data_IF_317970521063
#
_entry.id   IF_317970521063
#
_cell.length_a   1.000
_cell.length_b   1.000
_cell.length_c   1.000
_cell.angle_alpha   90.00
_cell.angle_beta   90.00
_cell.angle_gamma   90.00
#
_symmetry.space_group_name_H-M   'P 1'
#
loop_
_entity.id
_entity.type
_entity.pdbx_description
1 polymer ?
#
# COMPACT_ATOMS: atom_id res chain seq x y z
N UNK A 1 5.33 -26.38 6.15
CA UNK A 1 6.76 -26.68 4.26
C UNK A 1 7.61 -26.36 5.29
N UNK A 2 8.43 -27.67 5.50
CA UNK A 2 9.66 -27.25 5.92
C UNK A 2 10.32 -26.34 5.55
N UNK A 3 11.41 -25.48 5.92
CA UNK A 3 12.44 -24.10 5.03
C UNK A 3 13.36 -25.48 4.81
N UNK A 4 14.04 -24.36 3.30
CA UNK A 4 15.15 -24.96 2.93
C UNK A 4 16.18 -25.50 3.84
N UNK A 5 16.47 -24.84 4.72
CA UNK A 5 17.64 -25.01 5.94
C UNK A 5 16.95 -26.48 6.73
N UNK A 6 15.86 -26.02 6.72
CA UNK A 6 15.63 -27.80 7.78
C UNK A 6 15.42 -28.94 7.00
N UNK A 7 14.84 -28.66 5.49
CA UNK A 7 15.45 -29.81 4.62
C UNK A 7 16.97 -30.21 4.70
N UNK A 8 17.72 -29.01 4.48
CA UNK A 8 19.08 -29.26 4.34
C UNK A 8 20.12 -29.54 5.51
N UNK A 9 18.94 -29.56 6.89
CA UNK A 9 19.87 -30.27 8.06
C UNK A 9 19.55 -31.73 8.14
N UNK A 10 18.16 -32.21 7.77
CA UNK A 10 18.05 -33.61 7.54
C UNK A 10 19.02 -34.54 6.68
N UNK A 11 18.86 -33.52 5.70
CA UNK A 11 20.15 -34.17 4.64
C UNK A 11 21.32 -34.44 4.75
N UNK A 12 21.82 -33.54 5.21
CA UNK A 12 23.34 -33.29 6.36
C UNK A 12 23.61 -34.19 7.29
N UNK A 13 22.52 -34.33 7.91
CA UNK A 13 22.54 -35.58 9.18
C UNK A 13 23.13 -36.81 8.14
N UNK A 14 21.94 -36.74 7.34
CA UNK A 14 22.07 -38.42 6.63
C UNK A 14 23.03 -38.82 5.58
N UNK A 15 23.68 -37.60 5.14
CA UNK A 15 24.92 -37.49 4.62
C UNK A 15 26.48 -37.65 5.09
N UNK A 16 26.31 -37.21 6.46
CA UNK A 16 27.18 -37.49 7.46
C UNK A 16 26.87 -38.83 8.21
N UNK A 17 26.10 -39.60 8.11
CA UNK A 17 26.00 -40.86 9.13
C UNK A 17 26.34 -42.24 7.50
N UNK A 18 26.48 -41.72 6.28
CA UNK A 18 26.88 -42.24 5.18
C UNK A 18 28.34 -42.34 4.78
N UNK A 19 29.14 -40.91 5.67
CA UNK A 19 30.57 -40.95 5.55
C UNK A 19 31.11 -39.76 4.56
N UNK A 20 29.62 -39.68 3.78
CA UNK A 20 30.03 -38.42 2.28
C UNK A 20 30.25 -37.11 2.93
N UNK A 21 29.68 -36.76 3.68
CA UNK A 21 30.07 -35.60 4.86
C UNK A 21 31.15 -35.20 6.24
N UNK A 22 32.41 -34.96 6.40
CA UNK A 22 32.76 -34.69 7.61
C UNK A 22 31.89 -33.98 8.20
N UNK A 23 31.73 -34.71 9.63
CA UNK A 23 31.03 -34.42 10.72
C UNK A 23 31.26 -32.62 10.92
N UNK A 24 32.32 -32.14 11.15
CA UNK A 24 33.20 -30.73 11.00
C UNK A 24 33.05 -29.76 10.12
N UNK A 25 32.25 -30.33 8.72
CA UNK A 25 31.78 -29.35 8.17
C UNK A 25 30.24 -28.84 8.13
N UNK A 26 29.67 -29.74 9.06
CA UNK A 26 28.14 -29.26 9.80
C UNK A 26 27.76 -27.80 9.79
N UNK A 27 28.55 -27.42 10.49
CA UNK A 27 28.26 -25.81 11.13
C UNK A 27 28.54 -24.96 10.08
N UNK A 28 29.37 -24.84 9.06
CA UNK A 28 30.30 -24.12 8.16
C UNK A 28 28.87 -24.24 6.70
N UNK A 29 28.64 -25.73 6.61
CA UNK A 29 27.56 -25.91 5.66
C UNK A 29 26.36 -25.09 5.66
N UNK A 30 25.68 -25.84 6.97
CA UNK A 30 24.67 -24.51 7.70
C UNK A 30 24.66 -23.20 7.83
N UNK A 31 25.80 -22.90 7.99
CA UNK A 31 26.16 -21.07 8.30
C UNK A 31 26.25 -20.74 7.03
N UNK A 32 26.74 -21.01 5.82
CA UNK A 32 26.60 -20.45 4.50
C UNK A 32 25.16 -20.35 3.85
N UNK A 33 24.11 -20.95 4.47
CA UNK A 33 22.42 -21.13 3.85
C UNK A 33 22.03 -20.56 4.57
N UNK A 34 21.80 -18.82 4.06
CA UNK A 34 20.92 -18.27 4.66
C UNK A 34 19.78 -18.47 5.36
N UNK A 35 19.05 -18.51 6.71
CA UNK A 35 17.66 -18.52 6.84
C UNK A 35 16.65 -18.12 5.99
N UNK A 36 15.94 -19.62 5.65
CA UNK A 36 14.77 -19.17 4.47
C UNK A 36 13.77 -17.90 5.75
N UNK A 37 13.47 -17.05 5.52
CA UNK A 37 12.81 -15.76 6.09
C UNK A 37 11.44 -15.93 6.26
N UNK A 38 11.29 -16.71 6.97
CA UNK A 38 9.95 -17.16 7.55
C UNK A 38 9.45 -15.32 7.68
N UNK A 39 8.33 -15.05 7.25
CA UNK A 39 7.24 -14.56 7.38
C UNK A 39 6.77 -14.74 8.89
N UNK A 40 7.72 -13.92 9.66
CA UNK A 40 7.09 -14.37 11.19
C UNK A 40 5.35 -13.96 11.43
N UNK A 41 5.09 -15.41 11.66
CA UNK A 41 3.36 -15.00 11.96
C UNK A 41 2.91 -13.86 12.77
N UNK A 42 3.96 -13.92 13.72
CA UNK A 42 3.48 -12.50 15.01
C UNK A 42 3.89 -11.21 14.06
N UNK A 43 4.70 -11.30 13.37
CA UNK A 43 5.38 -9.78 12.82
C UNK A 43 3.85 -9.50 11.83
N UNK A 44 3.36 -10.13 11.30
CA UNK A 44 2.23 -10.42 10.07
C UNK A 44 1.12 -9.82 10.82
N UNK A 45 0.86 -10.59 12.25
CA UNK A 45 -0.31 -10.24 13.06
C UNK A 45 -0.31 -8.65 13.41
N UNK A 46 1.03 -8.35 13.78
CA UNK A 46 1.24 -7.33 14.47
C UNK A 46 1.46 -5.94 13.66
N UNK A 47 1.35 -6.60 11.76
CA UNK A 47 1.21 -4.84 11.13
C UNK A 47 -0.22 -5.10 10.74
N UNK A 48 -0.98 -6.30 10.62
CA UNK A 48 -2.48 -6.39 10.40
C UNK A 48 -3.42 -5.96 11.48
N UNK A 49 -2.87 -5.90 12.53
CA UNK A 49 -3.61 -5.59 13.97
C UNK A 49 -3.44 -4.26 14.42
N UNK A 50 -1.89 -3.09 13.62
CA UNK A 50 -2.16 -2.12 13.78
C UNK A 50 -3.09 -1.31 12.47
N UNK A 51 -2.89 -2.22 11.43
CA UNK A 51 -3.50 -1.64 10.63
C UNK A 51 -5.46 -1.47 10.89
N UNK A 52 -5.61 -2.51 11.40
CA UNK A 52 -7.27 -3.11 11.81
C UNK A 52 -7.51 -1.47 13.06
N UNK A 53 -6.34 -1.39 14.02
CA UNK A 53 -6.76 -0.60 14.98
C UNK A 53 -6.95 0.77 14.56
N UNK A 54 -6.48 1.31 13.83
CA UNK A 54 -6.35 2.66 13.06
C UNK A 54 -7.41 2.66 12.15
N UNK A 55 -8.18 1.69 11.50
CA UNK A 55 -9.54 1.73 10.86
C UNK A 55 -10.62 1.49 12.13
N UNK A 56 -10.32 0.99 13.06
CA UNK A 56 -11.28 1.01 14.07
C UNK A 56 -11.21 2.06 15.37
N UNK A 57 -10.34 2.80 15.15
CA UNK A 57 -10.27 4.44 15.74
C UNK A 57 -10.89 4.74 14.58
N UNK A 58 -11.34 5.18 13.11
CA UNK A 58 -12.52 5.81 12.65
C UNK A 58 -13.39 5.43 12.32
N UNK A 59 -13.64 3.66 12.76
CA UNK A 59 -15.22 3.15 12.69
C UNK A 59 -15.65 3.85 14.35
N UNK A 60 -14.81 4.23 14.89
CA UNK A 60 -15.49 4.20 16.62
C UNK A 60 -16.26 5.72 16.67
N UNK A 61 -15.05 6.48 16.04
CA UNK A 61 -15.35 8.32 15.60
C UNK A 61 -16.78 7.71 14.92
N UNK A 62 -16.85 7.88 13.64
CA UNK A 62 -17.98 7.73 13.12
C UNK A 62 -19.16 7.10 13.49
N UNK A 63 -19.10 5.58 14.83
CA UNK A 63 -20.38 5.35 15.14
C UNK A 63 -20.83 5.96 16.76
N UNK A 64 -19.60 6.83 17.35
CA UNK A 64 -20.23 8.09 17.92
C UNK A 64 -20.18 9.20 17.77
N UNK A 65 -20.99 9.23 16.10
CA UNK A 65 -21.02 10.58 15.59
C UNK A 65 -22.01 11.96 16.12
N UNK A 66 -23.34 11.43 16.41
CA UNK A 66 -24.23 12.21 17.11
C UNK A 66 -23.98 12.42 18.14
N UNK A 67 -22.60 11.89 19.06
CA UNK A 67 -22.40 12.08 20.34
C UNK A 67 -21.13 13.79 20.82
N UNK A 68 -20.35 13.10 19.87
CA UNK A 68 -18.98 14.17 19.54
C UNK A 68 -19.20 15.53 19.21
N UNK A 69 -18.93 16.68 19.65
CA UNK A 69 -18.82 17.52 18.73
C UNK A 69 -18.27 17.66 17.85
N UNK A 70 -18.85 18.45 16.48
CA UNK A 70 -17.58 19.03 15.67
C UNK A 70 -16.09 19.08 15.68
N UNK A 71 -15.99 19.93 16.75
CA UNK A 71 -14.19 20.11 16.77
C UNK A 71 -13.48 19.12 17.68
N UNK A 72 -14.03 18.82 18.51
CA UNK A 72 -13.65 17.21 19.14
C UNK A 72 -13.34 16.22 18.54
N UNK A 73 -14.30 15.67 17.22
CA UNK A 73 -13.91 15.13 16.28
C UNK A 73 -12.54 14.71 15.48
N UNK A 74 -12.47 16.52 15.10
CA UNK A 74 -11.40 17.16 14.23
C UNK A 74 -10.23 16.49 15.15
N UNK A 75 -10.57 17.23 16.38
CA UNK A 75 -9.08 17.47 17.01
C UNK A 75 -8.54 16.16 17.93
N UNK A 76 -10.02 15.22 17.94
CA UNK A 76 -9.58 13.54 18.24
C UNK A 76 -8.65 12.74 17.07
N UNK A 77 -8.94 13.16 16.06
CA UNK A 77 -8.29 12.68 14.62
C UNK A 77 -7.01 13.13 14.10
N UNK A 78 -7.21 14.21 14.59
CA UNK A 78 -5.77 15.18 14.27
C UNK A 78 -4.53 14.29 15.25
N UNK A 79 -5.17 14.70 16.75
CA UNK A 79 -4.19 14.06 17.54
C UNK A 79 -4.10 12.85 17.39
N UNK A 80 -4.56 11.59 16.92
CA UNK A 80 -4.36 10.15 16.82
C UNK A 80 -3.39 10.54 15.90
N UNK A 81 -3.67 11.14 14.53
CA UNK A 81 -2.48 11.07 13.46
C UNK A 81 -1.56 11.63 14.18
N UNK A 82 -1.11 12.86 14.44
CA UNK A 82 0.15 13.29 15.22
C UNK A 82 0.30 12.26 16.21
N UNK A 83 0.10 11.45 17.06
CA UNK A 83 0.42 10.48 17.74
C UNK A 83 1.25 9.27 17.08
N UNK A 84 0.68 9.05 15.85
CA UNK A 84 0.96 7.72 15.28
C UNK A 84 2.40 8.25 14.54
N UNK A 85 2.60 9.73 14.19
CA UNK A 85 3.09 9.96 13.24
C UNK A 85 4.50 10.12 14.39
N UNK A 86 4.24 10.08 15.39
CA UNK A 86 5.32 10.60 16.53
C UNK A 86 6.19 9.59 16.69
N UNK A 87 5.36 8.10 17.06
CA UNK A 87 5.42 7.15 17.39
C UNK A 87 6.64 6.79 16.04
N UNK A 88 5.92 6.82 14.34
CA UNK A 88 6.64 6.23 13.80
C UNK A 88 8.38 6.89 13.69
N UNK A 89 8.15 8.44 13.92
CA UNK A 89 9.88 9.59 13.70
C UNK A 89 10.42 8.78 14.82
N UNK A 90 9.52 8.45 16.20
CA UNK A 90 10.35 8.11 17.07
C UNK A 90 11.12 6.55 17.21
N UNK A 91 10.01 5.35 16.55
CA UNK A 91 11.17 3.96 15.80
C UNK A 91 11.53 4.58 14.99
N UNK A 92 11.63 5.19 14.03
CA UNK A 92 12.55 5.44 12.77
C UNK A 92 14.35 6.24 13.44
N UNK A 93 14.17 6.96 14.42
CA UNK A 93 15.45 7.36 15.04
C UNK A 93 16.62 6.58 14.92
N UNK A 94 16.53 4.95 16.03
CA UNK A 94 17.93 4.07 15.66
C UNK A 94 17.88 3.25 14.85
N UNK A 95 16.94 3.19 13.31
CA UNK A 95 16.85 2.61 12.46
C UNK A 95 16.39 0.65 12.61
N UNK A 96 16.91 0.54 13.86
CA UNK A 96 16.33 -1.05 14.66
C UNK A 96 15.04 -1.29 14.19
N UNK A 97 13.86 -0.96 13.81
CA UNK A 97 12.56 -1.10 13.99
C UNK A 97 11.97 -0.77 12.39
N UNK A 98 12.69 -1.46 11.55
CA UNK A 98 12.00 -0.44 10.12
C UNK A 98 10.51 -0.89 10.01
N UNK A 99 10.60 -2.37 10.40
CA UNK A 99 9.05 -2.81 10.31
C UNK A 99 8.43 -1.83 11.24
N UNK A 100 7.97 -1.90 12.34
CA UNK A 100 7.34 -0.81 13.11
C UNK A 100 7.37 0.52 12.08
N UNK A 101 7.87 1.71 12.19
CA UNK A 101 8.26 2.50 10.95
C UNK A 101 7.26 1.91 9.80
N UNK A 102 7.57 1.32 9.23
CA UNK A 102 6.89 1.06 8.19
C UNK A 102 5.45 1.15 7.93
N UNK A 103 4.84 0.31 9.44
CA UNK A 103 3.49 0.04 9.56
C UNK A 103 2.60 0.98 10.25
N UNK A 104 3.49 2.16 11.06
CA UNK A 104 2.95 3.16 11.66
C UNK A 104 2.83 4.14 10.80
N UNK A 105 3.52 4.23 9.73
CA UNK A 105 3.72 5.13 8.80
C UNK A 105 2.32 4.62 7.92
N UNK A 106 2.16 3.66 7.34
CA UNK A 106 1.02 2.88 6.94
C UNK A 106 -0.56 3.35 7.18
N UNK A 107 -0.39 3.03 9.05
CA UNK A 107 -1.36 3.85 9.61
C UNK A 107 -1.78 5.05 9.59
N UNK A 108 -0.80 5.76 9.95
CA UNK A 108 -1.12 7.25 9.63
C UNK A 108 -1.36 7.94 8.02
N UNK A 109 -1.43 7.27 7.15
CA UNK A 109 -1.75 7.24 5.79
C UNK A 109 -3.01 6.94 6.22
N UNK A 110 -3.54 5.75 6.27
CA UNK A 110 -5.03 5.41 6.36
C UNK A 110 -5.92 6.46 7.48
N UNK A 111 -5.06 6.47 8.45
CA UNK A 111 -5.86 7.62 9.17
C UNK A 111 -6.29 9.14 8.93
N UNK A 112 -5.22 9.88 8.37
CA UNK A 112 -5.35 10.46 7.50
C UNK A 112 -6.08 10.75 6.07
N UNK A 113 -6.82 9.48 5.37
CA UNK A 113 -7.15 9.27 4.54
C UNK A 113 -9.04 9.44 5.15
N UNK A 114 -8.91 8.77 6.33
CA UNK A 114 -10.08 8.76 6.83
C UNK A 114 -10.63 10.06 7.98
N UNK A 115 -9.90 11.31 7.94
CA UNK A 115 -9.65 12.70 8.19
C UNK A 115 -10.41 13.08 7.21
N UNK A 116 -9.88 12.82 6.12
CA UNK A 116 -10.68 13.50 5.14
C UNK A 116 -12.07 13.27 4.26
N UNK A 117 -12.27 12.02 4.38
CA UNK A 117 -13.52 11.17 4.49
C UNK A 117 -14.55 11.79 5.63
N UNK A 118 -13.95 12.13 7.10
CA UNK A 118 -14.65 12.75 7.92
C UNK A 118 -14.82 14.10 8.19
N UNK A 119 -14.27 15.20 7.32
CA UNK A 119 -14.39 16.50 7.02
C UNK A 119 -15.42 16.75 6.40
N UNK A 120 -15.12 16.14 5.23
CA UNK A 120 -16.45 15.65 4.04
C UNK A 120 -17.47 15.75 4.87
N UNK A 121 -17.78 15.02 5.66
CA UNK A 121 -19.08 14.60 6.39
C UNK A 121 -19.18 15.70 7.36
N UNK A 122 -18.62 16.11 8.48
CA UNK A 122 -18.57 17.37 8.99
C UNK A 122 -18.96 18.48 8.83
N UNK A 123 -18.73 18.65 7.50
CA UNK A 123 -19.25 19.94 6.79
C UNK A 123 -19.79 20.24 5.70
N UNK A 124 -20.49 19.25 6.03
CA UNK A 124 -21.92 18.85 4.63
C UNK A 124 -21.05 19.42 3.70
N UNK A 125 -20.23 19.43 3.07
CA UNK A 125 -19.46 19.95 1.80
C UNK A 125 -19.56 18.79 1.02
N UNK A 126 -20.72 18.62 -0.09
CA UNK A 126 -20.91 17.97 -1.43
C UNK A 126 -19.45 17.56 -2.05
N UNK A 127 -18.77 16.93 -1.54
CA UNK A 127 -16.98 16.77 -2.03
C UNK A 127 -16.97 15.48 -3.19
N UNK A 128 -16.34 15.70 -3.97
CA UNK A 128 -16.06 14.60 -4.91
C UNK A 128 -15.33 13.56 -4.06
N UNK A 129 -15.57 12.41 -4.05
CA UNK A 129 -14.75 11.50 -2.98
C UNK A 129 -13.77 10.97 -4.33
N UNK A 130 -13.45 11.23 -5.76
CA UNK A 130 -12.39 10.52 -6.25
C UNK A 130 -11.25 11.67 -5.72
N UNK A 131 -11.30 13.15 -5.57
CA UNK A 131 -10.87 14.30 -5.19
C UNK A 131 -10.29 13.78 -3.64
N UNK A 132 -11.18 13.13 -2.39
CA UNK A 132 -10.79 12.98 -1.26
C UNK A 132 -9.50 11.93 -1.50
N UNK A 133 -9.87 10.87 -2.24
CA UNK A 133 -9.28 9.39 -2.30
C UNK A 133 -7.92 9.88 -2.76
N UNK A 134 -7.39 11.00 -4.16
CA UNK A 134 -6.39 11.37 -4.55
C UNK A 134 -5.93 12.33 -3.77
N UNK A 135 -6.49 13.02 -2.73
CA UNK A 135 -5.61 14.05 -1.93
C UNK A 135 -5.16 13.31 -0.84
N UNK A 136 -5.87 12.12 -0.42
CA UNK A 136 -5.12 11.26 0.31
C UNK A 136 -4.13 10.81 0.03
N UNK A 137 -4.17 9.94 -1.24
CA UNK A 137 -3.53 9.06 -1.81
C UNK A 137 -1.75 9.84 -1.93
N UNK A 138 -1.92 11.42 -2.13
CA UNK A 138 -0.72 12.03 -2.24
C UNK A 138 0.01 12.47 -0.92
N UNK A 139 -1.22 12.54 0.13
CA UNK A 139 -0.44 12.75 1.47
C UNK A 139 0.46 11.56 2.25
N UNK A 140 -0.36 10.40 1.56
CA UNK A 140 0.06 8.80 2.01
C UNK A 140 1.69 8.70 0.87
N UNK A 141 1.69 9.34 -0.45
CA UNK A 141 2.92 9.28 -1.38
C UNK A 141 4.15 9.87 -0.39
N UNK A 142 3.33 11.23 0.34
CA UNK A 142 4.84 12.37 0.77
C UNK A 142 5.53 11.19 2.17
N UNK A 143 4.54 11.11 3.10
CA UNK A 143 4.70 10.04 4.39
C UNK A 143 5.88 9.06 3.43
N UNK A 144 5.05 8.44 2.50
CA UNK A 144 6.27 6.97 1.86
C UNK A 144 7.06 7.66 1.37
N UNK A 145 7.30 8.84 0.85
CA UNK A 145 9.08 9.37 0.73
C UNK A 145 9.89 9.44 1.75
N UNK A 146 8.75 10.65 3.08
CA UNK A 146 9.73 11.03 3.55
C UNK A 146 10.36 9.51 4.63
N UNK A 147 9.59 9.37 4.80
CA UNK A 147 9.90 7.95 6.02
C UNK A 147 10.43 6.90 5.27
N UNK A 148 10.59 7.23 3.71
CA UNK A 148 11.32 5.66 2.99
C UNK A 148 10.10 4.23 3.48
N UNK A 149 9.00 4.65 3.45
CA UNK A 149 8.03 3.46 3.67
C UNK A 149 6.92 2.87 2.43
N UNK A 150 7.76 1.99 2.21
CA UNK A 150 7.07 0.98 0.70
C UNK A 150 5.67 0.60 1.54
N UNK A 151 4.93 0.60 2.87
CA UNK A 151 3.91 0.09 3.27
C UNK A 151 2.92 1.55 3.05
N UNK A 152 3.20 2.91 3.33
CA UNK A 152 2.64 3.94 3.05
C UNK A 152 2.74 4.56 1.41
N UNK A 153 3.86 4.13 0.75
CA UNK A 153 3.72 3.45 -0.62
C UNK A 153 2.71 3.12 -1.44
N UNK A 154 2.21 2.15 -0.68
CA UNK A 154 1.32 0.79 -1.31
C UNK A 154 0.04 1.32 -0.73
N UNK A 155 -0.22 2.33 0.03
CA UNK A 155 -0.81 2.52 0.93
C UNK A 155 -1.88 3.92 -0.12
N UNK A 156 -0.66 4.73 -0.43
CA UNK A 156 -0.73 5.95 -1.81
C UNK A 156 -1.58 4.90 -2.97
N UNK A 157 -0.73 4.09 -3.68
CA UNK A 157 -1.45 3.35 -4.74
C UNK A 157 -2.98 3.33 -4.47
N UNK A 158 -3.18 2.42 -3.69
CA UNK A 158 -4.12 2.06 -3.28
C UNK A 158 -5.54 3.28 -3.28
N UNK A 159 -5.09 3.97 -2.38
CA UNK A 159 -5.84 5.25 -2.28
C UNK A 159 -6.06 6.17 -3.45
N UNK A 160 -5.32 6.11 -4.55
CA UNK A 160 -5.29 7.10 -6.11
C UNK A 160 -6.03 6.16 -6.70
N UNK A 161 -5.77 4.73 -6.45
CA UNK A 161 -6.90 3.51 -7.41
C UNK A 161 -8.07 3.40 -6.69
N UNK A 162 -8.25 3.50 -5.51
CA UNK A 162 -9.74 3.75 -5.08
C UNK A 162 -10.21 4.70 -5.38
N UNK A 163 -9.78 5.84 -5.69
CA UNK A 163 -9.84 7.47 -6.51
C UNK A 163 -10.30 7.40 -7.71
N UNK A 164 -10.00 6.79 -8.71
CA UNK A 164 -9.94 6.75 -10.20
C UNK A 164 -11.59 5.34 -10.53
N UNK A 165 -11.46 4.46 -8.98
CA UNK A 165 -13.08 3.69 -9.09
C UNK A 165 -14.25 4.57 -9.00
N UNK A 166 -13.97 5.31 -7.87
CA UNK A 166 -14.94 6.83 -7.17
C UNK A 166 -15.43 7.07 -8.45
N UNK A 167 -14.52 7.82 -9.11
CA UNK A 167 -14.46 8.54 -10.21
C UNK A 167 -15.38 7.90 -11.60
N UNK A 168 -15.50 6.85 -11.48
CA UNK A 168 -16.26 6.60 -13.06
C UNK A 168 -15.13 6.05 -13.80
N UNK A 169 -14.64 4.93 -14.25
CA UNK A 169 -13.55 5.20 -15.56
C UNK A 169 -13.87 5.56 -16.60
N UNK A 170 -15.35 5.62 -16.73
CA UNK A 170 -16.06 6.49 -18.18
C UNK A 170 -15.79 7.70 -18.02
N UNK A 171 -15.70 8.43 -17.03
CA UNK A 171 -15.63 10.25 -17.22
C UNK A 171 -14.55 10.59 -17.31
N UNK A 172 -14.13 11.03 -18.91
CA UNK A 172 -12.93 11.94 -19.18
C UNK A 172 -12.01 12.77 -18.14
N UNK A 173 -11.74 12.28 -17.18
CA UNK A 173 -11.27 12.81 -15.82
C UNK A 173 -9.78 12.26 -15.24
N UNK A 174 -9.21 12.87 -15.88
CA UNK A 174 -7.60 13.13 -15.60
C UNK A 174 -7.04 11.65 -14.71
N UNK A 175 -6.25 10.86 -15.18
CA UNK A 175 -5.82 9.68 -14.52
C UNK A 175 -4.79 9.88 -14.10
N UNK A 176 -4.50 9.75 -12.84
CA UNK A 176 -3.15 9.68 -12.05
C UNK A 176 -2.87 8.86 -11.84
N UNK A 177 -3.13 7.33 -12.06
CA UNK A 177 -2.47 6.19 -12.02
C UNK A 177 -1.15 6.21 -13.10
N UNK A 178 -1.57 6.36 -14.22
CA UNK A 178 -0.27 6.16 -15.11
C UNK A 178 0.51 6.88 -15.06
N UNK A 179 0.74 8.13 -14.04
CA UNK A 179 1.87 8.89 -13.42
C UNK A 179 2.45 8.15 -12.36
N UNK A 180 1.19 7.87 -11.80
CA UNK A 180 1.66 7.49 -10.05
C UNK A 180 2.26 6.13 -10.16
N UNK A 181 1.66 5.17 -11.01
CA UNK A 181 2.13 3.70 -11.29
C UNK A 181 3.14 3.71 -11.41
N UNK A 182 4.00 4.55 -12.14
CA UNK A 182 5.51 4.49 -12.48
C UNK A 182 6.24 5.14 -11.63
N UNK A 183 5.86 6.06 -11.32
CA UNK A 183 6.39 6.65 -9.87
C UNK A 183 6.86 5.66 -8.66
N UNK A 184 5.77 4.64 -8.45
CA UNK A 184 5.61 3.71 -7.34
C UNK A 184 6.31 2.48 -8.21
N UNK A 185 6.44 2.13 -9.02
CA UNK A 185 7.93 1.39 -9.95
C UNK A 185 8.87 1.61 -8.98
N UNK A 186 9.11 3.19 -9.75
CA UNK A 186 10.87 3.64 -9.71
C UNK A 186 10.81 3.15 -7.80
N UNK A 187 10.46 3.94 -7.37
CA UNK A 187 10.42 3.76 -5.58
C UNK A 187 10.58 2.46 -5.70
N UNK A 188 9.88 1.43 -5.79
CA UNK A 188 10.00 -0.04 -5.73
C UNK A 188 11.54 -0.65 -5.46
N UNK A 189 11.73 -0.23 -6.87
CA UNK A 189 13.03 -0.83 -7.24
C UNK A 189 14.52 0.45 -6.47
N UNK A 190 13.89 1.27 -6.68
CA UNK A 190 15.40 1.86 -5.37
C UNK A 190 15.51 1.65 -3.40
N UNK A 191 14.05 1.17 -3.40
CA UNK A 191 13.92 0.50 -2.04
C UNK A 191 14.02 -1.10 -1.70
N UNK A 192 14.02 -1.95 -3.05
CA UNK A 192 14.12 -2.86 -3.07
C UNK A 192 12.92 -3.76 -2.74
N UNK A 193 11.81 -3.60 -2.74
CA UNK A 193 10.74 -3.40 -2.09
C UNK A 193 9.18 -4.41 -2.98
N UNK A 194 9.42 -5.62 -2.34
CA UNK A 194 8.38 -6.63 -3.50
C UNK A 194 7.14 -6.22 -3.00
N UNK A 195 6.43 -5.49 -2.06
CA UNK A 195 4.82 -5.61 -1.71
C UNK A 195 4.80 -4.21 -2.60
N UNK A 196 5.60 -3.08 -2.78
CA UNK A 196 5.53 -1.63 -3.65
C UNK A 196 5.29 -2.26 -5.17
N UNK A 197 6.64 -3.15 -5.59
CA UNK A 197 6.20 -3.92 -6.84
C UNK A 197 5.20 -4.38 -7.31
N UNK A 198 4.84 -5.14 -6.67
CA UNK A 198 3.39 -5.99 -7.38
C UNK A 198 2.17 -4.54 -7.02
N UNK A 199 1.95 -3.90 -6.12
CA UNK A 199 1.31 -2.46 -6.13
C UNK A 199 1.28 -1.91 -7.53
N UNK A 200 2.40 -1.45 -7.47
CA UNK A 200 2.77 -0.36 -8.37
C UNK A 200 2.76 -1.27 -10.10
N UNK A 201 2.85 -2.81 -10.00
CA UNK A 201 2.54 -2.92 -11.06
C UNK A 201 0.98 -3.38 -11.38
N UNK A 202 0.12 -3.58 -10.32
CA UNK A 202 -1.30 -3.53 -10.29
C UNK A 202 -1.94 -2.31 -10.99
N UNK A 203 -1.16 -1.58 -10.22
CA UNK A 203 -1.87 0.00 -10.08
C UNK A 203 -1.44 0.46 -12.05
N UNK A 204 -0.31 -0.19 -12.83
CA UNK A 204 0.00 0.20 -14.14
C UNK A 204 -1.12 -0.66 -14.95
N UNK A 205 -1.46 -1.82 -14.82
CA UNK A 205 -2.52 -2.34 -15.69
C UNK A 205 -3.48 -1.76 -15.44
N UNK A 206 -4.12 -1.49 -13.86
CA UNK A 206 -5.18 -0.79 -14.37
C UNK A 206 -5.45 0.94 -14.68
N UNK A 207 -4.17 1.47 -14.38
CA UNK A 207 -3.88 2.44 -15.36
C UNK A 207 -4.26 3.02 -16.81
N UNK A 208 -3.06 1.41 -17.39
CA UNK A 208 -3.16 1.07 -18.90
C UNK A 208 -4.97 0.97 -19.34
N UNK A 209 -5.33 -0.27 -18.86
CA UNK A 209 -6.77 -0.70 -19.05
C UNK A 209 -7.27 0.90 -19.18
N UNK A 210 -7.39 1.45 -18.27
CA UNK A 210 -8.13 2.66 -18.14
C UNK A 210 -7.88 3.77 -19.02
N UNK A 211 -6.46 3.50 -19.76
CA UNK A 211 -5.87 4.28 -20.53
C UNK A 211 -6.44 3.94 -22.04
N UNK A 212 -6.61 2.79 -22.19
CA UNK A 212 -7.58 2.07 -23.47
C UNK A 212 -8.72 2.11 -23.98
N UNK A 213 -9.03 2.00 -22.72
CA UNK A 213 -11.06 2.66 -22.83
C UNK A 213 -11.24 3.80 -23.07
N UNK A 214 -10.78 4.27 -22.61
CA UNK A 214 -10.76 5.98 -23.21
C UNK A 214 -10.63 6.08 -24.66
N UNK A 215 -8.77 5.35 -25.28
CA UNK A 215 -8.48 6.22 -26.59
C UNK A 215 -9.64 4.90 -27.46
N UNK A 216 -10.48 4.45 -26.77
CA UNK A 216 -11.52 3.36 -27.66
C UNK A 216 -12.78 3.89 -27.74
N UNK A 217 -13.24 5.28 -26.68
CA UNK A 217 -14.11 5.84 -26.41
C UNK A 217 -13.86 7.04 -27.07
N UNK A 218 -12.98 7.66 -27.46
CA UNK A 218 -12.67 9.12 -28.21
C UNK A 218 -12.12 9.05 -29.37
N UNK A 219 -11.55 7.66 -30.26
CA UNK A 219 -10.86 7.42 -31.33
C UNK A 219 -11.74 6.35 -32.17
N UNK A 220 -11.75 5.55 -31.39
CA UNK A 220 -12.98 3.96 -31.87
C UNK A 220 -14.19 4.18 -32.60
N UNK A 221 -15.12 5.02 -31.92
CA UNK A 221 -16.20 5.35 -32.88
C UNK A 221 -16.48 6.48 -33.68
N UNK A 222 -15.10 6.79 -33.97
CA UNK A 222 -14.89 7.73 -35.23
C UNK A 222 -14.70 6.81 -36.73
N UNK A 223 -14.09 5.69 -36.37
CA UNK A 223 -13.74 4.79 -37.27
C UNK A 223 -15.19 4.15 -37.88
N UNK A 224 -16.33 3.97 -37.14
CA UNK A 224 -17.56 3.63 -37.80
C UNK A 224 -18.35 4.44 -38.11
N UNK A 225 -18.17 6.03 -38.55
CA UNK A 225 -19.22 6.91 -38.78
C UNK A 225 -18.97 7.53 -39.92
N UNK A 226 -17.63 7.06 -40.92
CA UNK A 226 -17.06 7.55 -42.09
C UNK A 226 -17.35 5.97 -42.81
N UNK A 227 -18.29 5.78 -42.57
CA UNK A 227 -18.66 4.86 -44.10
C UNK A 227 -19.16 5.87 -45.15
N UNK A 228 -18.84 6.07 -46.28
CA UNK A 228 -19.41 6.98 -47.25
C UNK A 228 -20.61 6.23 -47.68
N UNK A 229 -21.59 7.31 -47.61
CA UNK A 229 -22.76 7.56 -47.30
C UNK A 229 -23.42 7.33 -49.29
N UNK A 230 -23.27 6.14 -50.02
CA UNK A 230 -23.84 5.81 -51.57
C UNK A 230 -24.87 6.23 -51.91
N UNK A 231 -24.50 7.59 -52.14
CA UNK A 231 -25.94 8.21 -52.91
C UNK A 231 -26.65 7.48 -54.41
N UNK A 232 -27.94 7.12 -53.66
CA UNK A 232 -28.36 6.05 -55.20
C UNK A 232 -29.89 7.09 -55.23
#
# INVERSE_FOLDING_TARGET
MAGYKDRLQADLDRWIDQGLVPAGNRTAILSSVADGRRVDASVALAVIGALLLGVAAIAFIAANWDVIPRLARFGLILSLFLAVIGAATWSARDGARPILTNTLLSVAALIYAGAIGLTGQIFDIAGDPQRALRSAGLAAALLAVAGRSSGAGVAALALIGLGEFAGGFETGTSRWLIFAAPVGMALAWFWNSKPLAHMAALSLIVGLLSALSFYEQTWGAAGLIAAPQVCS
#
